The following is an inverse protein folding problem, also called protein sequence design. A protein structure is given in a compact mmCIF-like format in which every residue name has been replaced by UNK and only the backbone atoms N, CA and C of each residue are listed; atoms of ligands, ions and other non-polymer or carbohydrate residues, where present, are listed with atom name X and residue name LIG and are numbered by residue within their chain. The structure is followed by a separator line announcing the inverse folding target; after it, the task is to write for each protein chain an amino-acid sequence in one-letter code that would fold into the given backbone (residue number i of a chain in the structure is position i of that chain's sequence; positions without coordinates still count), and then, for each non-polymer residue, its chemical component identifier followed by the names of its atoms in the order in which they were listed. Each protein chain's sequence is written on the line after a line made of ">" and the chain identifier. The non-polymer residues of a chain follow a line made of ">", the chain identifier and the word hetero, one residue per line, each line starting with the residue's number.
data_IF_891366018367
#
_entry.id   IF_891366018367
#
_cell.length_a   1.000
_cell.length_b   1.000
_cell.length_c   1.000
_cell.angle_alpha   90.00
_cell.angle_beta   90.00
_cell.angle_gamma   90.00
#
_symmetry.space_group_name_H-M   'P 1'
#
loop_
_entity.id
_entity.type
_entity.pdbx_description
1 polymer ?
#
# COMPACT_ATOMS: atom_id res chain seq x y z
N UNK A 1 -15.58 -19.31 27.58
CA UNK A 1 -14.46 -18.39 27.12
C UNK A 1 -15.37 -17.21 26.25
N UNK A 2 -15.43 -16.67 26.32
CA UNK A 2 -15.73 -15.39 25.25
C UNK A 2 -14.72 -14.46 24.29
N UNK A 3 -15.19 -14.44 23.51
CA UNK A 3 -13.87 -13.84 22.57
C UNK A 3 -14.54 -12.81 22.14
N UNK A 4 -14.11 -11.13 22.18
CA UNK A 4 -15.27 -10.53 21.81
C UNK A 4 -13.66 -9.89 20.57
N UNK A 5 -13.68 -9.92 19.40
CA UNK A 5 -12.86 -9.33 18.03
C UNK A 5 -13.40 -7.79 17.89
N UNK A 6 -13.00 -6.98 17.97
CA UNK A 6 -12.92 -5.62 17.54
C UNK A 6 -11.96 -4.76 16.96
N UNK A 7 -12.58 -4.39 15.89
CA UNK A 7 -11.29 -3.60 14.39
C UNK A 7 -11.91 -2.56 14.95
N UNK A 8 -10.86 -1.94 15.96
CA UNK A 8 -10.97 -0.29 15.66
C UNK A 8 -9.57 0.35 14.92
N UNK A 9 -10.18 2.05 14.41
CA UNK A 9 -9.42 2.69 13.71
C UNK A 9 -8.64 3.14 15.23
N UNK A 10 -9.25 3.24 16.39
CA UNK A 10 -8.53 3.94 17.34
C UNK A 10 -8.60 3.52 18.89
N UNK A 11 -7.31 3.49 19.42
CA UNK A 11 -7.33 2.60 20.06
C UNK A 11 -7.71 3.09 21.52
N UNK A 12 -8.18 4.21 21.60
CA UNK A 12 -8.95 4.64 22.84
C UNK A 12 -10.28 4.50 23.05
N UNK A 13 -10.90 3.58 22.23
CA UNK A 13 -12.26 2.81 22.23
C UNK A 13 -12.10 1.60 22.82
N UNK A 14 -10.71 1.03 23.12
CA UNK A 14 -10.98 0.13 23.07
C UNK A 14 -10.17 -0.19 24.14
N UNK A 15 -9.89 0.74 25.03
CA UNK A 15 -9.53 0.87 26.44
C UNK A 15 -10.64 1.05 27.14
N UNK A 16 -11.67 1.74 26.81
CA UNK A 16 -13.18 2.23 27.03
C UNK A 16 -13.52 0.87 27.16
N UNK A 17 -13.62 0.59 26.50
CA UNK A 17 -14.34 -1.21 26.20
C UNK A 17 -13.97 -2.28 27.56
N UNK A 18 -12.40 -2.55 27.55
CA UNK A 18 -12.04 -3.16 28.12
C UNK A 18 -12.12 -3.15 29.66
N UNK A 19 -12.34 -1.31 29.98
CA UNK A 19 -12.66 -1.14 31.27
C UNK A 19 -14.06 -1.16 31.42
N UNK A 20 -14.80 -0.90 30.93
CA UNK A 20 -16.23 -1.74 31.34
C UNK A 20 -16.61 -3.31 31.23
N UNK A 21 -15.95 -3.61 30.31
CA UNK A 21 -16.06 -5.00 30.57
C UNK A 21 -15.39 -5.64 31.91
N UNK A 22 -14.80 -4.76 32.91
CA UNK A 22 -13.82 -5.67 33.75
C UNK A 22 -15.09 -5.75 35.09
N UNK A 23 -16.67 -5.82 34.84
CA UNK A 23 -17.40 -6.13 36.02
C UNK A 23 -17.94 -7.60 35.23
N UNK A 24 -17.75 -7.75 34.21
CA UNK A 24 -18.00 -8.53 32.82
C UNK A 24 -17.27 -10.27 32.60
N UNK A 25 -17.88 -11.69 32.28
CA UNK A 25 -17.20 -12.46 32.49
C UNK A 25 -15.82 -12.62 31.19
N UNK A 26 -15.71 -11.89 30.89
CA UNK A 26 -14.88 -11.57 29.47
C UNK A 26 -13.49 -11.62 30.16
N UNK A 27 -12.83 -12.90 29.93
CA UNK A 27 -11.39 -12.27 30.49
C UNK A 27 -10.02 -12.58 29.73
N UNK A 28 -10.43 -12.02 28.54
CA UNK A 28 -9.66 -12.13 27.62
C UNK A 28 -10.21 -11.23 25.75
N UNK A 29 -9.19 -10.20 25.07
CA UNK A 29 -9.20 -9.38 24.16
C UNK A 29 -8.72 -9.93 22.98
N UNK A 30 -9.31 -10.22 21.85
CA UNK A 30 -8.42 -10.09 20.55
C UNK A 30 -7.81 -8.85 20.29
N UNK A 31 -7.05 -8.08 20.47
CA UNK A 31 -6.61 -7.05 19.28
C UNK A 31 -6.18 -7.04 18.09
N UNK A 32 -6.47 -6.48 17.06
CA UNK A 32 -6.43 -7.27 15.74
C UNK A 32 -5.48 -5.70 14.82
N UNK A 33 -4.39 -5.86 14.96
CA UNK A 33 -3.68 -4.74 14.10
C UNK A 33 -3.62 -5.05 12.67
N UNK A 34 -4.61 -4.02 11.65
CA UNK A 34 -4.20 -4.47 10.15
C UNK A 34 -3.21 -3.99 9.43
N UNK A 35 -2.26 -2.97 9.62
CA UNK A 35 -1.66 -2.24 9.45
C UNK A 35 0.23 -2.62 10.35
N UNK A 36 0.91 -2.25 9.42
CA UNK A 36 2.42 -2.01 10.08
C UNK A 36 3.04 -1.31 11.31
N UNK A 37 2.36 -0.05 10.70
CA UNK A 37 1.98 0.80 11.64
C UNK A 37 1.50 0.99 13.00
N UNK A 38 -0.08 0.12 12.92
CA UNK A 38 -0.53 -0.41 14.35
C UNK A 38 0.18 -1.36 15.19
N UNK A 39 1.51 -2.00 14.28
CA UNK A 39 1.56 -3.06 15.22
C UNK A 39 2.49 -2.37 16.91
N UNK A 40 3.26 -1.46 16.79
CA UNK A 40 3.70 -1.01 17.84
C UNK A 40 2.72 -0.51 18.88
N UNK A 41 1.34 0.35 18.32
CA UNK A 41 0.78 0.13 19.21
C UNK A 41 -0.10 -1.05 20.02
N UNK A 42 -0.33 -1.78 18.78
CA UNK A 42 -1.07 -3.19 19.62
C UNK A 42 -0.12 -3.55 20.54
N UNK A 43 0.97 -3.79 20.20
CA UNK A 43 2.24 -4.29 21.26
C UNK A 43 1.75 -4.10 22.80
N UNK A 44 1.89 -2.34 22.51
CA UNK A 44 1.90 -1.29 23.83
C UNK A 44 0.95 -1.85 24.34
N UNK A 45 -0.26 -2.25 23.64
CA UNK A 45 -2.08 -2.36 24.19
C UNK A 45 -1.54 -3.85 25.04
N UNK A 46 -1.08 -4.42 24.47
CA UNK A 46 -1.03 -5.68 25.07
C UNK A 46 0.21 -5.56 26.88
N UNK A 47 0.82 -5.03 26.49
CA UNK A 47 2.04 -4.88 27.48
C UNK A 47 0.75 -4.05 28.92
N UNK A 48 0.26 -3.04 28.07
CA UNK A 48 -0.33 -2.26 29.38
C UNK A 48 -1.79 -2.99 30.35
N UNK A 49 -2.44 -4.35 29.31
CA UNK A 49 -3.30 -4.88 29.69
C UNK A 49 -3.35 -6.32 29.57
N UNK A 50 -3.00 -7.27 30.65
CA UNK A 50 -2.36 -8.82 30.14
C UNK A 50 -3.77 -9.63 29.24
N UNK A 51 -4.94 -8.79 29.78
CA UNK A 51 -5.98 -9.36 29.27
C UNK A 51 -6.37 -9.20 27.78
N UNK A 52 -5.64 -8.54 27.29
CA UNK A 52 -5.39 -8.25 25.53
C UNK A 52 -4.19 -9.05 24.92
N UNK A 53 -4.83 -9.83 23.91
CA UNK A 53 -3.88 -10.33 22.98
C UNK A 53 -3.69 -9.94 22.27
N UNK A 54 -2.57 -9.34 21.31
CA UNK A 54 -2.13 -8.82 20.26
C UNK A 54 -2.32 -9.67 19.02
N UNK A 55 -2.98 -9.13 18.12
CA UNK A 55 -2.90 -10.20 17.10
C UNK A 55 -2.32 -9.73 15.79
N UNK A 56 -1.44 -10.33 14.67
CA UNK A 56 -1.10 -9.47 13.72
C UNK A 56 -1.25 -9.75 12.18
N UNK A 57 -1.70 -9.33 11.23
CA UNK A 57 -2.09 -10.25 10.31
C UNK A 57 -2.63 -9.00 9.02
N UNK A 58 -2.11 -9.12 7.71
CA UNK A 58 -2.08 -8.64 7.13
C UNK A 58 -3.77 -8.90 6.28
N UNK A 59 -4.66 -8.12 6.28
CA UNK A 59 -5.94 -8.42 6.04
C UNK A 59 -5.75 -8.25 4.62
N UNK A 60 -6.42 -9.54 3.58
CA UNK A 60 -6.15 -9.67 2.04
C UNK A 60 -6.31 -8.55 1.03
N UNK A 61 -7.88 -8.08 1.36
CA UNK A 61 -7.90 -7.00 1.08
C UNK A 61 -7.31 -5.49 0.76
N UNK A 62 -5.98 -5.34 2.38
CA UNK A 62 -4.99 -4.65 2.17
C UNK A 62 -4.06 -5.11 1.40
N UNK A 63 -3.50 -6.13 1.38
CA UNK A 63 -2.64 -6.01 0.45
C UNK A 63 -2.98 -5.84 -1.13
N UNK A 64 -4.51 -5.79 -1.53
CA UNK A 64 -4.58 -4.83 -2.76
C UNK A 64 -4.97 -3.62 -2.82
N UNK A 65 -4.52 -2.73 -1.93
CA UNK A 65 -4.47 -1.49 -1.70
C UNK A 65 -3.08 -1.16 -2.63
N UNK A 66 -3.19 -0.39 -3.56
CA UNK A 66 -2.20 0.15 -4.73
C UNK A 66 -1.56 0.41 -3.69
N UNK A 67 0.32 0.14 -3.52
CA UNK A 67 0.93 1.06 -3.24
C UNK A 67 1.10 2.63 -3.03
N UNK A 68 0.81 3.31 -2.51
CA UNK A 68 1.08 4.95 -2.01
C UNK A 68 0.86 5.72 -3.68
N UNK A 69 0.23 6.21 -3.99
CA UNK A 69 -0.16 6.99 -5.18
C UNK A 69 1.49 7.45 -5.88
N UNK A 70 2.16 8.31 -5.12
CA UNK A 70 4.00 8.25 -5.34
C UNK A 70 4.35 7.45 -6.07
N UNK A 71 4.51 6.03 -5.67
CA UNK A 71 4.95 4.66 -6.23
C UNK A 71 4.54 4.68 -7.94
N UNK A 72 2.88 5.41 -7.85
CA UNK A 72 2.49 4.71 -9.08
C UNK A 72 2.15 6.12 -10.03
N UNK A 73 2.68 7.05 -9.23
CA UNK A 73 2.71 8.35 -10.32
C UNK A 73 4.29 8.25 -10.93
N UNK A 74 5.31 7.44 -10.21
CA UNK A 74 6.53 7.35 -10.66
C UNK A 74 6.53 6.61 -12.06
N UNK A 75 6.21 5.10 -11.47
CA UNK A 75 5.84 3.99 -12.75
C UNK A 75 5.03 4.68 -14.17
N UNK A 76 4.06 5.59 -13.65
CA UNK A 76 3.57 6.28 -15.16
C UNK A 76 4.13 7.36 -15.30
N UNK A 77 4.83 8.15 -14.83
CA UNK A 77 6.57 8.94 -15.52
C UNK A 77 6.76 8.50 -16.09
N UNK A 78 7.68 7.57 -15.70
CA UNK A 78 8.60 6.26 -16.11
C UNK A 78 8.09 5.94 -18.04
N UNK A 79 6.77 5.11 -17.79
CA UNK A 79 6.36 4.80 -18.79
C UNK A 79 5.66 6.04 -20.22
N UNK A 80 5.67 7.23 -19.82
CA UNK A 80 5.38 8.37 -20.55
C UNK A 80 6.62 9.10 -21.15
N UNK A 81 7.83 8.99 -19.97
CA UNK A 81 9.26 9.23 -20.82
C UNK A 81 9.16 8.24 -21.83
N UNK A 82 9.03 7.23 -21.88
CA UNK A 82 9.82 5.76 -22.24
C UNK A 82 9.17 5.86 -23.71
N UNK A 83 7.33 6.27 -23.35
CA UNK A 83 6.71 6.62 -24.90
C UNK A 83 7.45 7.59 -25.66
N UNK A 84 7.85 8.78 -25.26
CA UNK A 84 8.43 9.86 -25.36
C UNK A 84 9.72 9.90 -26.34
N UNK A 85 10.29 8.87 -25.37
CA UNK A 85 11.92 8.83 -26.47
C UNK A 85 11.40 7.77 -27.81
N UNK A 86 10.59 6.37 -27.22
CA UNK A 86 10.21 5.38 -28.47
C UNK A 86 9.87 6.50 -29.91
N UNK A 87 8.78 7.39 -29.65
CA UNK A 87 8.37 8.56 -30.84
C UNK A 87 9.50 9.44 -31.48
N UNK A 88 10.12 9.85 -30.33
CA UNK A 88 11.37 10.82 -30.79
C UNK A 88 12.39 9.63 -32.14
N UNK A 89 12.88 8.69 -31.48
CA UNK A 89 13.37 7.93 -32.22
C UNK A 89 12.90 7.34 -33.63
N UNK A 90 11.82 6.97 -33.50
CA UNK A 90 10.80 6.89 -34.72
C UNK A 90 10.82 7.93 -35.64
N UNK A 91 10.84 8.96 -35.01
CA UNK A 91 10.56 10.43 -36.39
C UNK A 91 12.12 10.74 -36.44
N UNK A 92 13.18 10.65 -35.85
CA UNK A 92 14.35 10.46 -36.37
C UNK A 92 15.02 9.79 -37.65
N UNK A 93 14.18 8.63 -37.29
CA UNK A 93 14.87 7.26 -38.79
C UNK A 93 13.99 7.21 -39.80
N UNK A 94 12.91 7.96 -39.60
CA UNK A 94 11.42 8.49 -40.76
C UNK A 94 12.81 9.44 -41.70
N UNK A 95 13.21 10.51 -41.03
CA UNK A 95 14.11 12.06 -41.49
C UNK A 95 15.16 11.33 -42.22
N UNK A 96 15.83 10.37 -41.50
CA UNK A 96 17.31 10.12 -41.98
C UNK A 96 16.49 8.87 -43.32
N UNK A 97 15.80 8.25 -43.23
CA UNK A 97 15.33 7.46 -44.40
C UNK A 97 15.10 8.66 -45.79
N UNK A 98 14.26 9.51 -45.06
CA UNK A 98 13.78 10.60 -46.46
C UNK A 98 15.12 11.17 -46.69
N UNK A 99 15.98 11.32 -46.17
CA UNK A 99 17.19 12.09 -46.78
C UNK A 99 18.10 11.53 -47.32
N UNK A 100 18.58 9.55 -47.07
CA UNK A 100 19.17 8.95 -47.72
C UNK A 100 18.32 8.32 -49.21
N UNK A 101 17.15 8.58 -49.10
CA UNK A 101 16.63 8.70 -50.76
C UNK A 101 16.07 9.66 -51.05
N UNK A 102 16.21 10.38 -50.89
CA UNK A 102 16.67 11.55 -52.05
C UNK A 102 18.11 12.07 -52.43
N UNK A 103 18.93 11.84 -51.97
CA UNK A 103 20.47 11.63 -52.04
C UNK A 103 20.76 10.55 -52.98
N UNK A 104 20.46 9.31 -52.73
CA UNK A 104 19.49 8.86 -53.82
C UNK A 104 19.29 8.63 -55.17
N UNK A 105 18.28 9.72 -54.98
CA UNK A 105 17.57 9.82 -56.16
C UNK A 105 18.35 10.97 -57.21
N UNK A 106 19.21 12.31 -56.49
CA UNK A 106 20.20 12.93 -56.86
C UNK A 106 21.25 12.26 -57.49
N UNK A 107 21.67 11.46 -57.78
CA UNK A 107 22.91 10.35 -57.95
C UNK A 107 22.67 9.11 -59.26
N UNK A 108 21.33 9.14 -59.91
CA UNK A 108 20.51 8.77 -60.45
C UNK A 108 20.59 9.73 -61.58
#
# INVERSE_FOLDING_TARGET
>A
MHTVTYKTKNLNKAFQLMKATKDTDIRYFTVNGVFDQDRNSVKQLAKTYPCAIPCFGLHPRRVLQPLSTSRLSLVNSKRKNQRKTKWRRKKQRKKKIRKRGKTRAIKR
#
